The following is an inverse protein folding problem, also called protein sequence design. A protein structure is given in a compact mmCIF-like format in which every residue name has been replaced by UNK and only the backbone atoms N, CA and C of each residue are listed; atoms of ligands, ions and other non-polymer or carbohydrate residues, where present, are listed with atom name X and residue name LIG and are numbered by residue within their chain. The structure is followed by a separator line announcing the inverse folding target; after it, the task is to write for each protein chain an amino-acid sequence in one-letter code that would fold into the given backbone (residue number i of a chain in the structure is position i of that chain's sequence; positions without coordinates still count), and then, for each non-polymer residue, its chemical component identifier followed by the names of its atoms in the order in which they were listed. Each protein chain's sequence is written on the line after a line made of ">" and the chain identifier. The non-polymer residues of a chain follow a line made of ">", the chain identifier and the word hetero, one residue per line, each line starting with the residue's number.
data_IF_287618139478
#
_entry.id   IF_287618139478
#
_cell.length_a   1.000
_cell.length_b   1.000
_cell.length_c   1.000
_cell.angle_alpha   90.00
_cell.angle_beta   90.00
_cell.angle_gamma   90.00
#
_symmetry.space_group_name_H-M   'P 1'
#
loop_
_entity.id
_entity.type
_entity.pdbx_description
1 polymer ?
#
# COMPACT_ATOMS: atom_id res chain seq x y z
N UNK A 1 -8.16 -11.40 -3.30
CA UNK A 1 -7.49 -11.26 -4.38
C UNK A 1 -6.28 -10.28 -3.72
N UNK A 2 -5.26 -10.17 -4.14
CA UNK A 2 -4.29 -9.51 -3.55
C UNK A 2 -3.77 -8.44 -4.63
N UNK A 3 -3.58 -7.24 -4.18
CA UNK A 3 -3.07 -5.98 -4.35
C UNK A 3 -2.18 -4.92 -3.74
N UNK A 4 -1.14 -4.46 -4.99
CA UNK A 4 -0.40 -3.82 -4.85
C UNK A 4 -0.41 -2.25 -5.63
N UNK A 5 -0.11 -1.16 -4.26
CA UNK A 5 -0.39 -0.07 -5.17
C UNK A 5 1.06 0.54 -4.98
N UNK A 6 2.02 1.47 -6.03
CA UNK A 6 3.12 2.17 -5.61
C UNK A 6 2.74 3.59 -5.79
N UNK A 7 3.29 4.51 -4.72
CA UNK A 7 3.29 5.55 -4.05
C UNK A 7 4.47 6.19 -3.73
N UNK A 8 4.72 7.41 -3.92
CA UNK A 8 5.83 8.40 -3.52
C UNK A 8 5.78 8.78 -1.83
N UNK A 9 7.41 8.64 -1.59
CA UNK A 9 7.22 8.87 0.19
C UNK A 9 7.75 10.60 -0.15
N UNK A 10 7.10 11.45 1.38
CA UNK A 10 7.34 12.21 1.12
C UNK A 10 7.57 13.32 2.48
N UNK A 11 8.31 14.27 2.54
CA UNK A 11 8.72 15.27 3.57
C UNK A 11 9.48 14.53 4.36
N UNK A 12 10.59 13.62 4.39
CA UNK A 12 11.70 13.13 5.28
C UNK A 12 12.28 13.54 6.14
N UNK A 13 12.28 13.49 7.68
CA UNK A 13 12.57 14.54 8.31
C UNK A 13 13.67 13.06 9.52
N UNK A 14 14.74 13.68 9.62
CA UNK A 14 15.45 12.42 10.76
C UNK A 14 15.22 13.07 12.12
N UNK A 15 15.11 11.59 13.04
CA UNK A 15 14.58 12.26 14.01
C UNK A 15 16.29 11.88 14.85
N UNK A 16 16.37 12.12 16.10
CA UNK A 16 17.37 12.46 17.25
C UNK A 16 18.75 11.32 17.09
N UNK A 17 17.54 9.64 16.98
CA UNK A 17 18.34 8.49 17.28
C UNK A 17 18.80 8.14 15.24
N UNK A 18 18.44 9.02 14.91
CA UNK A 18 18.96 8.36 12.97
C UNK A 18 17.96 7.54 12.72
N UNK A 19 16.75 7.74 13.11
CA UNK A 19 15.45 6.72 12.22
C UNK A 19 15.14 8.11 11.01
N UNK A 20 14.79 7.47 10.16
CA UNK A 20 13.59 8.38 9.13
C UNK A 20 12.05 7.85 9.39
N UNK A 21 12.32 9.32 9.63
CA UNK A 21 9.99 9.61 9.43
C UNK A 21 9.85 10.23 8.66
N UNK A 22 8.74 9.76 7.80
CA UNK A 22 8.08 10.37 6.45
C UNK A 22 6.98 10.14 6.38
N UNK A 23 6.15 11.07 5.40
CA UNK A 23 4.69 10.69 5.44
C UNK A 23 4.56 9.83 3.69
N UNK A 24 3.69 8.95 3.60
CA UNK A 24 3.45 8.69 2.60
C UNK A 24 1.91 8.40 2.04
N UNK A 25 1.42 8.68 0.58
CA UNK A 25 0.19 8.61 0.34
C UNK A 25 -0.14 7.18 -0.08
N UNK A 26 -0.58 6.70 0.53
CA UNK A 26 -0.46 5.44 0.66
C UNK A 26 -1.76 4.55 -0.22
N UNK A 27 -3.14 5.33 -0.29
CA UNK A 27 -3.92 4.79 -0.95
C UNK A 27 -4.98 5.73 -1.63
N UNK A 28 -5.93 6.32 -3.08
CA UNK A 28 -6.00 6.96 -3.02
C UNK A 28 -8.01 6.56 -3.07
N UNK A 29 -8.75 7.40 -2.98
CA UNK A 29 -10.10 6.85 -3.63
C UNK A 29 -10.26 7.14 -5.07
N UNK A 30 -10.76 6.77 -6.21
CA UNK A 30 -11.19 6.44 -7.00
C UNK A 30 -10.88 4.96 -8.17
N UNK A 31 -10.88 5.03 -9.34
CA UNK A 31 -10.40 4.18 -10.29
C UNK A 31 -9.29 3.53 -10.58
N UNK A 32 -8.71 1.99 -10.26
CA UNK A 32 -7.40 1.53 -10.74
C UNK A 32 -7.19 0.80 -11.71
N UNK A 33 -6.52 0.98 -12.46
CA UNK A 33 -6.90 0.07 -14.05
C UNK A 33 -5.74 -0.82 -13.64
N UNK A 34 -6.03 -2.43 -13.44
CA UNK A 34 -5.25 -3.39 -13.31
C UNK A 34 -5.63 -4.09 -14.85
N UNK A 35 -4.13 -5.26 -14.80
CA UNK A 35 -4.21 -6.21 -16.36
C UNK A 35 -5.21 -7.01 -15.31
N UNK A 36 -6.14 -7.91 -16.19
CA UNK A 36 -6.73 -9.22 -15.50
C UNK A 36 -5.73 -10.60 -15.20
N UNK A 37 -4.57 -10.56 -16.24
CA UNK A 37 -3.55 -11.08 -15.43
C UNK A 37 -2.65 -10.80 -13.87
N UNK A 38 -2.94 -9.81 -13.86
CA UNK A 38 -2.47 -8.87 -12.53
C UNK A 38 -3.02 -9.65 -11.49
N UNK A 39 -4.33 -9.51 -11.51
CA UNK A 39 -5.47 -9.89 -10.11
C UNK A 39 -5.68 -11.31 -10.05
N UNK A 40 -4.99 -12.43 -10.35
CA UNK A 40 -4.63 -13.72 -9.71
C UNK A 40 -6.23 -14.52 -10.29
N UNK A 41 -6.58 -15.64 -9.47
CA UNK A 41 -7.51 -16.29 -9.81
C UNK A 41 -9.05 -15.48 -9.31
N UNK A 42 -10.27 -15.85 -9.84
CA UNK A 42 -11.27 -15.33 -9.55
C UNK A 42 -11.88 -14.00 -10.54
N UNK A 43 -11.13 -13.93 -11.41
CA UNK A 43 -11.43 -12.97 -12.65
C UNK A 43 -12.87 -13.99 -13.50
N UNK A 44 -13.65 -13.01 -14.00
CA UNK A 44 -14.77 -13.62 -15.02
C UNK A 44 -14.36 -14.03 -15.78
N UNK A 45 -14.65 -15.22 -16.36
CA UNK A 45 -14.31 -15.54 -17.97
C UNK A 45 -14.25 -14.53 -19.39
N UNK A 46 -15.10 -14.12 -19.06
CA UNK A 46 -15.25 -13.40 -20.04
C UNK A 46 -13.94 -12.18 -19.86
N UNK A 47 -13.07 -11.79 -19.33
CA UNK A 47 -11.91 -11.17 -19.01
C UNK A 47 -10.66 -12.06 -19.86
N UNK A 48 -10.16 -11.53 -20.61
CA UNK A 48 -8.57 -11.97 -21.12
C UNK A 48 -7.64 -11.82 -20.38
N UNK A 49 -5.96 -12.45 -20.45
CA UNK A 49 -5.29 -11.67 -19.49
C UNK A 49 -4.91 -10.22 -19.97
N UNK A 50 -4.42 -9.65 -20.92
CA UNK A 50 -4.20 -8.48 -21.25
C UNK A 50 -5.08 -7.19 -21.55
N UNK A 51 -6.64 -8.01 -20.92
CA UNK A 51 -7.79 -6.71 -20.65
C UNK A 51 -7.49 -6.17 -19.72
N UNK A 52 -7.68 -4.60 -19.45
CA UNK A 52 -7.84 -4.10 -18.51
C UNK A 52 -9.04 -3.79 -17.87
N UNK A 53 -8.92 -4.55 -16.61
CA UNK A 53 -10.29 -4.08 -15.59
C UNK A 53 -10.19 -2.95 -14.51
N UNK A 54 -11.46 -2.23 -14.72
CA UNK A 54 -11.36 -0.94 -13.75
C UNK A 54 -12.00 -1.93 -12.25
N UNK A 55 -11.17 -0.97 -11.49
CA UNK A 55 -11.29 -1.44 -9.95
C UNK A 55 -12.04 -0.12 -9.54
N UNK A 56 -12.84 0.09 -8.87
CA UNK A 56 -13.40 1.44 -8.21
C UNK A 56 -13.21 0.75 -6.61
N UNK A 57 -12.30 1.96 -6.21
CA UNK A 57 -12.19 2.40 -4.72
C UNK A 57 -13.24 3.40 -3.96
N UNK A 58 -14.06 2.78 -3.21
CA UNK A 58 -15.09 3.56 -2.86
C UNK A 58 -14.25 4.53 -1.49
N UNK A 59 -14.56 5.61 -1.47
CA UNK A 59 -14.40 6.75 -0.56
C UNK A 59 -14.58 5.85 1.16
N UNK A 60 -15.82 5.17 1.47
CA UNK A 60 -15.98 5.10 2.65
C UNK A 60 -15.64 3.48 2.79
N UNK A 61 -14.98 3.22 1.89
CA UNK A 61 -14.34 1.66 2.23
C UNK A 61 -12.81 2.38 2.59
N UNK A 62 -12.22 2.64 1.60
CA UNK A 62 -10.50 3.46 1.83
C UNK A 62 -10.26 4.20 2.88
N UNK A 63 -11.77 4.75 3.61
CA UNK A 63 -11.42 5.89 5.07
C UNK A 63 -12.24 5.37 6.28
N UNK A 64 -12.79 3.71 5.86
CA UNK A 64 -13.31 3.31 7.35
C UNK A 64 -12.77 3.19 8.25
N UNK A 65 -12.99 3.12 9.29
CA UNK A 65 -12.05 3.08 10.72
C UNK A 65 -11.41 2.00 10.42
N UNK A 66 -12.16 0.40 10.52
CA UNK A 66 -11.45 -0.87 9.73
C UNK A 66 -10.22 -0.79 9.04
N UNK A 67 -10.13 0.29 7.71
CA UNK A 67 -9.36 0.17 6.59
C UNK A 67 -8.47 1.00 7.54
N UNK A 68 -8.41 2.04 7.71
CA UNK A 68 -7.71 2.89 8.51
C UNK A 68 -6.55 1.95 9.12
N UNK A 69 -7.74 1.72 10.53
CA UNK A 69 -7.05 0.79 11.75
C UNK A 69 -6.40 -0.05 11.73
N UNK A 70 -6.67 -1.03 9.98
CA UNK A 70 -5.48 -2.21 9.66
C UNK A 70 -4.22 -1.80 9.09
N UNK A 71 -3.63 -0.64 9.04
CA UNK A 71 -2.36 -0.19 8.49
C UNK A 71 -1.75 -0.11 9.85
N UNK A 72 -2.06 0.66 10.93
CA UNK A 72 -1.60 0.51 12.09
C UNK A 72 -0.59 -0.17 12.29
N UNK A 73 0.71 -0.40 13.00
CA UNK A 73 1.79 -0.74 13.40
C UNK A 73 2.22 -1.90 12.21
N UNK A 74 1.37 -2.21 11.10
CA UNK A 74 2.20 -2.53 10.07
C UNK A 74 3.48 -3.00 9.90
N UNK A 75 3.98 -3.73 9.64
CA UNK A 75 5.92 -3.60 9.03
C UNK A 75 6.21 -2.93 7.94
N UNK A 76 7.12 -2.12 8.10
CA UNK A 76 7.72 -1.92 6.43
C UNK A 76 8.28 -2.45 6.14
N UNK A 77 8.78 -2.89 4.71
CA UNK A 77 10.10 -3.81 4.29
C UNK A 77 10.03 -3.12 3.52
N UNK A 78 11.59 -4.03 2.99
CA UNK A 78 12.23 -3.18 1.84
C UNK A 78 12.00 -4.22 0.76
N UNK A 79 11.16 -4.05 -0.52
CA UNK A 79 10.48 -4.87 -1.46
C UNK A 79 9.76 -5.88 -0.28
N UNK A 80 8.52 -6.21 -1.87
CA UNK A 80 7.58 -6.72 -0.97
C UNK A 80 8.27 -8.92 -0.78
N UNK A 81 8.38 -8.58 0.45
CA UNK A 81 8.57 -10.38 0.81
C UNK A 81 7.66 -11.61 0.59
N UNK A 82 8.00 -12.85 0.07
CA UNK A 82 7.31 -13.84 -0.38
C UNK A 82 6.07 -14.44 0.40
N UNK A 83 6.21 -14.10 1.81
CA UNK A 83 5.59 -14.45 2.76
C UNK A 83 4.75 -13.59 3.57
N UNK A 84 3.83 -13.64 4.27
CA UNK A 84 3.18 -12.73 4.90
C UNK A 84 4.32 -12.64 5.81
N UNK A 85 4.38 -10.94 6.61
CA UNK A 85 4.81 -10.77 7.72
C UNK A 85 4.16 -11.05 9.40
N UNK A 86 4.87 -11.33 9.82
CA UNK A 86 4.47 -12.20 11.36
C UNK A 86 5.30 -12.13 12.33
N UNK A 87 4.48 -12.37 13.47
CA UNK A 87 5.57 -12.29 14.88
C UNK A 87 6.38 -13.35 14.53
N UNK A 88 6.53 -13.60 14.27
CA UNK A 88 7.43 -15.26 13.94
C UNK A 88 8.58 -15.23 13.01
N UNK A 89 8.25 -13.93 12.15
CA UNK A 89 9.74 -13.68 10.31
C UNK A 89 9.58 -12.51 10.81
N UNK A 90 9.19 -11.22 10.93
CA UNK A 90 9.37 -9.98 11.31
C UNK A 90 10.72 -9.48 11.34
N UNK A 91 11.42 -10.07 12.21
CA UNK A 91 13.00 -9.96 12.01
C UNK A 91 13.74 -9.85 10.95
N UNK A 92 13.27 -10.65 10.35
CA UNK A 92 14.26 -10.86 8.87
C UNK A 92 13.72 -10.15 7.51
N UNK A 93 12.72 -9.17 8.30
CA UNK A 93 11.78 -8.41 6.84
C UNK A 93 12.06 -6.96 7.07
N UNK A 94 11.13 -7.21 8.75
CA UNK A 94 10.38 -5.41 8.92
C UNK A 94 11.88 -4.58 9.08
N UNK A 95 11.91 -3.25 8.38
CA UNK A 95 12.57 -2.19 8.74
C UNK A 95 12.16 -0.69 9.11
N UNK A 96 10.79 -0.93 9.62
CA UNK A 96 10.31 -0.12 10.50
C UNK A 96 8.89 -0.81 10.48
N UNK A 97 7.80 0.92 10.82
CA UNK A 97 6.44 0.45 10.95
C UNK A 97 5.59 1.77 10.58
N UNK A 98 4.35 1.57 10.52
CA UNK A 98 3.55 2.31 9.93
C UNK A 98 3.01 3.06 11.26
N UNK A 99 3.33 3.87 11.86
CA UNK A 99 3.28 4.61 13.09
C UNK A 99 1.67 5.57 13.10
N UNK A 100 0.84 5.93 12.06
CA UNK A 100 -0.24 6.83 12.25
C UNK A 100 -0.82 6.47 10.62
N UNK A 101 -2.12 6.65 10.38
CA UNK A 101 -2.62 6.89 9.22
C UNK A 101 -3.59 7.91 9.03
N UNK A 102 -4.12 8.34 8.34
CA UNK A 102 -5.01 9.56 8.26
C UNK A 102 -5.56 9.69 7.12
N UNK A 103 -6.35 10.66 6.71
CA UNK A 103 -7.07 11.16 5.41
C UNK A 103 -6.20 12.68 4.95
N UNK A 104 -5.91 12.16 3.86
CA UNK A 104 -5.59 13.68 2.96
C UNK A 104 -6.33 14.30 2.14
N UNK A 105 -6.86 14.55 1.67
CA UNK A 105 -7.76 14.83 0.63
C UNK A 105 -8.42 13.87 0.34
N UNK A 106 -8.09 13.22 -1.32
CA UNK A 106 -8.52 11.84 -1.79
C UNK A 106 -7.05 10.25 -1.81
N UNK A 107 -6.57 11.01 -0.85
CA UNK A 107 -5.24 9.65 -0.14
C UNK A 107 -5.40 9.40 1.19
N UNK A 108 -5.24 8.16 1.37
CA UNK A 108 -4.53 7.35 2.75
C UNK A 108 -3.42 7.57 3.31
N UNK A 109 -3.22 8.92 4.06
CA UNK A 109 -1.48 8.82 4.50
C UNK A 109 -1.29 8.29 5.23
N UNK A 110 -0.03 8.14 5.16
CA UNK A 110 0.47 7.53 6.78
C UNK A 110 1.86 8.28 7.22
N UNK A 111 2.28 8.13 8.37
CA UNK A 111 3.22 8.59 9.22
C UNK A 111 4.19 7.34 9.30
N UNK A 112 5.27 7.19 8.63
CA UNK A 112 6.73 6.27 8.27
C UNK A 112 7.13 6.81 9.54
N UNK A 113 7.86 5.22 9.95
CA UNK A 113 9.22 5.26 10.27
C UNK A 113 10.13 4.17 10.30
N UNK A 114 11.10 4.60 9.65
CA UNK A 114 12.21 3.68 9.15
C UNK A 114 13.25 3.56 10.31
N UNK A 115 13.54 2.68 10.90
CA UNK A 115 14.83 2.35 11.76
C UNK A 115 15.77 1.57 11.13
N UNK A 116 15.64 0.57 10.12
CA UNK A 116 16.75 0.32 9.63
C UNK A 116 17.95 0.90 8.70
N UNK A 117 19.61 0.80 8.84
CA UNK A 117 20.18 1.76 8.05
C UNK A 117 20.37 1.37 6.65
N UNK A 118 20.28 0.17 6.45
CA UNK A 118 20.40 0.07 4.84
C UNK A 118 18.78 0.63 4.40
N UNK A 119 17.92 0.39 4.72
CA UNK A 119 16.70 0.91 4.12
C UNK A 119 16.62 2.28 4.16
N UNK A 120 17.15 3.30 5.43
CA UNK A 120 17.04 4.84 5.20
C UNK A 120 17.89 5.25 3.68
N UNK A 121 19.42 4.55 3.97
CA UNK A 121 20.17 4.55 3.10
C UNK A 121 19.91 4.29 1.75
N UNK A 122 18.71 3.44 1.29
CA UNK A 122 18.31 3.32 -0.01
C UNK A 122 16.86 4.98 -0.17
N UNK A 123 16.48 4.78 0.86
CA UNK A 123 15.78 6.19 0.69
C UNK A 123 16.20 7.29 -0.08
N UNK A 124 17.45 7.61 0.87
CA UNK A 124 18.34 8.31 1.24
C UNK A 124 18.73 8.74 -0.34
N UNK A 125 19.25 7.54 -1.17
CA UNK A 125 19.59 7.20 -2.74
C UNK A 125 19.14 7.63 -3.35
N UNK A 126 17.47 7.44 -3.39
CA UNK A 126 16.53 7.95 -4.07
C UNK A 126 15.45 6.25 -4.34
N UNK A 127 15.42 5.78 -3.41
CA UNK A 127 14.65 4.69 -3.50
C UNK A 127 13.12 5.28 -2.69
N UNK A 128 12.22 5.85 -3.20
CA UNK A 128 11.27 6.41 -2.41
C UNK A 128 9.78 5.43 -2.99
N UNK A 129 9.37 5.41 -3.62
CA UNK A 129 8.71 4.24 -3.87
C UNK A 129 8.16 3.46 -2.68
N UNK A 130 7.04 3.66 -3.02
CA UNK A 130 5.85 2.96 -1.48
C UNK A 130 5.06 2.01 -2.50
N UNK A 131 4.79 0.44 -1.89
CA UNK A 131 3.71 -0.55 -2.46
C UNK A 131 3.01 -1.05 -1.48
N UNK A 132 1.45 -0.66 -1.66
CA UNK A 132 1.05 -1.78 -0.44
C UNK A 132 0.43 -2.99 -0.87
N UNK A 133 0.63 -3.86 -0.19
CA UNK A 133 0.23 -5.52 -0.29
C UNK A 133 -1.29 -5.45 0.56
N UNK A 134 -2.31 -5.75 0.40
CA UNK A 134 -3.42 -6.15 0.74
C UNK A 134 -3.99 -7.19 0.12
N UNK A 135 -5.36 -7.52 0.73
CA UNK A 135 -6.03 -8.39 0.56
C UNK A 135 -7.81 -8.01 0.31
N UNK A 136 -8.17 -8.25 -1.14
CA UNK A 136 -9.70 -7.42 -0.92
C UNK A 136 -10.76 -8.27 -1.16
N UNK A 137 -11.60 -8.44 -1.48
CA UNK A 137 -13.21 -8.89 -1.97
C UNK A 137 -13.32 -7.82 -3.18
N UNK A 138 -13.49 -8.52 -4.22
CA UNK A 138 -14.03 -7.96 -5.30
C UNK A 138 -15.53 -7.81 -5.67
N UNK A 139 -16.50 -6.71 -5.65
CA UNK A 139 -17.64 -7.40 -6.35
C UNK A 139 -18.08 -6.64 -7.94
N UNK A 140 -18.37 -7.86 -8.57
CA UNK A 140 -18.19 -7.17 -10.34
C UNK A 140 -19.53 -7.26 -10.38
N UNK A 141 -19.67 -6.14 -11.51
CA UNK A 141 -20.99 -5.42 -12.25
C UNK A 141 -20.37 -5.03 -13.31
N UNK A 142 -21.28 -4.68 -14.12
CA UNK A 142 -21.13 -3.82 -14.83
C UNK A 142 -22.13 -2.50 -15.04
N UNK A 143 -21.06 -1.44 -15.20
CA UNK A 143 -21.86 0.06 -15.41
C UNK A 143 -20.20 0.75 -15.16
N UNK A 144 -20.88 2.18 -15.14
CA UNK A 144 -19.25 3.12 -15.74
C UNK A 144 -19.50 3.28 -13.97
N UNK A 145 -18.15 3.47 -14.04
CA UNK A 145 -17.34 4.01 -12.40
C UNK A 145 -17.31 5.10 -12.25
N UNK A 146 -17.67 5.71 -11.04
CA UNK A 146 -17.60 7.05 -10.81
C UNK A 146 -15.83 7.35 -10.82
N UNK A 147 -16.62 8.87 -11.54
CA UNK A 147 -14.74 9.96 -11.75
C UNK A 147 -14.26 10.19 -10.64
#
# INVERSE_FOLDING_TARGET
>A
MQFKDELTLDAPKRTKDGYLAVRAKAARVGVYDYLASEMGDGVPASFKPGDIVKVYRDETEVFSADSVGSFIAKPITDDHPSEAVTKDNWKSHARGAVMGAMRDGEYLAFDLVLMDAAAIDAVDSGKRELSNGYTSKIIWGDGVAPD
#
